data_IF_191333518229
#
_entry.id   IF_191333518229
#
_cell.length_a   1.000
_cell.length_b   1.000
_cell.length_c   1.000
_cell.angle_alpha   90.00
_cell.angle_beta   90.00
_cell.angle_gamma   90.00
#
_symmetry.space_group_name_H-M   'P 1'
#
loop_
_entity.id
_entity.type
_entity.pdbx_description
1 polymer ?
#
# COMPACT_ATOMS: atom_id res chain seq x y z
N UNK A 1 -23.62 45.39 -6.27
CA UNK A 1 -21.91 44.59 -5.19
C UNK A 1 -22.75 43.32 -4.82
N UNK A 2 -24.43 43.34 -4.36
CA UNK A 2 -24.53 41.94 -3.38
C UNK A 2 -24.74 41.06 -4.27
N UNK A 3 -24.98 40.86 -5.89
CA UNK A 3 -24.84 39.89 -6.61
C UNK A 3 -23.52 39.50 -7.21
N UNK A 4 -22.68 40.02 -6.73
CA UNK A 4 -21.14 39.13 -7.40
C UNK A 4 -20.44 38.80 -6.44
N UNK A 5 -20.98 38.77 -5.30
CA UNK A 5 -20.70 38.19 -4.08
C UNK A 5 -20.92 36.64 -4.08
N UNK A 6 -22.26 36.66 -4.28
CA UNK A 6 -22.96 35.17 -4.37
C UNK A 6 -22.25 34.40 -5.34
N UNK A 7 -21.92 35.16 -6.68
CA UNK A 7 -21.64 34.37 -8.12
C UNK A 7 -20.03 33.64 -7.29
N UNK A 8 -19.27 34.12 -6.86
CA UNK A 8 -17.94 33.94 -6.40
C UNK A 8 -17.48 32.96 -5.19
N UNK A 9 -18.86 32.76 -4.83
CA UNK A 9 -18.86 32.06 -3.49
C UNK A 9 -19.58 30.43 -4.11
N UNK A 10 -20.01 30.94 -5.45
CA UNK A 10 -21.03 29.50 -6.23
C UNK A 10 -19.71 28.78 -7.23
N UNK A 11 -18.92 29.59 -7.80
CA UNK A 11 -17.39 29.27 -8.65
C UNK A 11 -16.57 28.47 -7.65
N UNK A 12 -16.22 29.07 -6.72
CA UNK A 12 -15.31 28.22 -5.48
C UNK A 12 -15.52 26.76 -4.93
N UNK A 13 -17.13 27.27 -4.66
CA UNK A 13 -17.62 25.70 -4.48
C UNK A 13 -17.53 24.66 -5.84
N UNK A 14 -18.16 24.87 -6.77
CA UNK A 14 -17.90 23.88 -7.83
C UNK A 14 -16.65 23.24 -8.23
N UNK A 15 -15.41 24.72 -8.62
CA UNK A 15 -14.13 24.24 -8.51
C UNK A 15 -13.26 23.30 -6.91
N UNK A 16 -14.25 22.90 -5.92
CA UNK A 16 -13.18 22.72 -4.88
C UNK A 16 -14.08 21.05 -5.09
N UNK A 17 -15.18 20.89 -5.61
CA UNK A 17 -16.06 18.91 -5.50
C UNK A 17 -15.34 18.75 -6.58
N UNK A 18 -14.62 19.12 -7.80
CA UNK A 18 -14.17 18.61 -8.99
C UNK A 18 -12.69 18.14 -8.60
N UNK A 19 -11.82 19.29 -7.89
CA UNK A 19 -10.94 18.85 -7.15
C UNK A 19 -10.92 17.82 -6.94
N UNK A 20 -11.87 17.32 -5.48
CA UNK A 20 -12.05 16.60 -4.50
C UNK A 20 -12.10 14.94 -5.00
N UNK A 21 -12.71 14.86 -6.16
CA UNK A 21 -13.43 13.86 -6.97
C UNK A 21 -12.42 13.73 -8.18
N UNK A 22 -11.14 14.47 -8.78
CA UNK A 22 -10.03 14.39 -8.86
C UNK A 22 -8.92 13.45 -8.78
N UNK A 23 -9.12 13.96 -6.74
CA UNK A 23 -8.43 13.38 -6.55
C UNK A 23 -8.15 11.93 -6.16
N UNK A 24 -9.50 11.26 -5.75
CA UNK A 24 -9.92 10.48 -5.45
C UNK A 24 -9.95 9.35 -6.90
N UNK A 25 -9.96 9.65 -7.66
CA UNK A 25 -9.92 8.93 -9.17
C UNK A 25 -8.74 9.15 -9.56
N UNK A 26 -7.44 9.73 -9.63
CA UNK A 26 -6.24 9.74 -9.56
C UNK A 26 -5.53 8.90 -8.72
N UNK A 27 -5.92 8.75 -7.11
CA UNK A 27 -6.01 7.97 -5.92
C UNK A 27 -6.16 6.31 -6.46
N UNK A 28 -7.57 5.86 -6.90
CA UNK A 28 -7.79 4.64 -7.10
C UNK A 28 -6.82 4.23 -8.59
N UNK A 29 -6.93 5.06 -9.53
CA UNK A 29 -5.90 4.69 -11.05
C UNK A 29 -4.17 4.71 -9.90
N UNK A 30 -3.95 4.97 -9.72
CA UNK A 30 -2.93 4.52 -9.22
C UNK A 30 -2.68 3.11 -7.97
N UNK A 31 -3.66 2.94 -7.32
CA UNK A 31 -3.81 1.80 -6.82
C UNK A 31 -4.03 0.57 -7.71
N UNK A 32 -4.86 0.95 -8.70
CA UNK A 32 -5.06 -0.41 -9.55
C UNK A 32 -3.77 -0.40 -10.74
N UNK A 33 -3.17 0.42 -10.75
CA UNK A 33 -1.85 0.69 -11.66
C UNK A 33 -0.95 -0.24 -10.66
N UNK A 34 -0.66 -0.44 -9.46
CA UNK A 34 0.44 -1.34 -8.52
C UNK A 34 -0.35 -2.26 -8.95
N UNK A 35 -1.89 -3.19 -8.41
CA UNK A 35 -2.03 -4.04 -8.50
C UNK A 35 -2.36 -4.88 -9.74
N UNK A 36 -2.25 -3.99 -10.91
CA UNK A 36 -1.85 -4.86 -11.95
C UNK A 36 -0.60 -5.42 -12.38
N UNK A 37 0.53 -4.14 -11.96
CA UNK A 37 1.90 -4.65 -11.90
C UNK A 37 2.44 -6.21 -11.33
N UNK A 38 1.56 -5.99 -9.61
CA UNK A 38 1.88 -7.01 -8.70
C UNK A 38 0.87 -8.43 -9.21
N UNK A 39 -0.20 -8.27 -10.24
CA UNK A 39 -0.82 -9.75 -10.61
C UNK A 39 -0.24 -10.22 -12.41
N UNK A 40 0.70 -9.24 -12.96
CA UNK A 40 1.02 -9.72 -13.76
C UNK A 40 2.44 -10.30 -13.31
N UNK A 41 3.07 -10.48 -12.03
CA UNK A 41 4.05 -10.39 -11.74
C UNK A 41 4.62 -11.26 -10.51
N UNK A 42 3.68 -12.52 -9.87
CA UNK A 42 3.74 -13.28 -9.38
C UNK A 42 5.30 -13.15 -8.78
N UNK A 43 5.35 -13.59 -7.38
CA UNK A 43 6.36 -14.33 -6.59
C UNK A 43 6.37 -15.74 -6.96
N UNK A 44 7.54 -16.12 -7.45
CA UNK A 44 7.40 -17.75 -7.37
C UNK A 44 8.39 -18.54 -6.61
N UNK A 45 7.84 -19.05 -5.59
CA UNK A 45 8.97 -20.00 -4.79
C UNK A 45 9.61 -21.40 -5.28
N UNK A 46 10.12 -21.22 -6.24
CA UNK A 46 11.28 -22.52 -7.21
C UNK A 46 10.95 -23.61 -6.30
N UNK A 47 10.88 -24.03 -4.65
CA UNK A 47 11.37 -25.15 -3.80
C UNK A 47 9.95 -25.66 -3.72
N UNK A 48 9.26 -24.83 -3.29
CA UNK A 48 7.83 -25.80 -3.76
C UNK A 48 7.04 -25.55 -4.86
N UNK A 49 7.28 -25.10 -5.87
CA UNK A 49 6.63 -24.90 -7.49
C UNK A 49 5.13 -24.13 -6.53
N UNK A 50 5.38 -22.90 -5.96
CA UNK A 50 4.16 -22.23 -5.47
C UNK A 50 4.39 -20.85 -6.47
N UNK A 51 3.00 -20.33 -6.53
CA UNK A 51 3.16 -18.87 -7.01
C UNK A 51 2.10 -17.88 -6.10
N UNK A 52 2.94 -16.93 -5.60
CA UNK A 52 2.26 -15.99 -4.44
C UNK A 52 1.80 -14.74 -4.97
N UNK A 53 0.43 -14.20 -4.87
CA UNK A 53 0.14 -13.29 -5.88
C UNK A 53 -0.52 -12.14 -4.54
N UNK A 54 0.49 -11.06 -4.59
CA UNK A 54 0.45 -9.97 -4.01
C UNK A 54 -0.70 -9.08 -4.08
N UNK A 55 -1.62 -8.36 -3.30
CA UNK A 55 -2.26 -7.21 -4.20
C UNK A 55 -2.37 -6.19 -2.92
N UNK A 56 -2.98 -5.03 -3.29
CA UNK A 56 -2.57 -3.61 -1.97
C UNK A 56 -4.13 -2.71 -1.82
N UNK A 57 -4.41 -2.23 -0.93
CA UNK A 57 -5.37 -1.59 -0.71
C UNK A 57 -4.95 -0.32 0.50
N UNK A 58 -5.63 0.74 0.16
CA UNK A 58 -5.48 1.85 1.08
C UNK A 58 -6.78 2.13 2.04
N UNK A 59 -6.79 1.49 3.03
CA UNK A 59 -8.31 2.16 4.06
C UNK A 59 -8.53 3.40 4.46
N UNK A 60 -9.99 3.65 4.66
CA UNK A 60 -10.33 5.32 4.83
C UNK A 60 -9.47 5.09 6.16
N UNK A 61 -9.11 5.12 7.25
CA UNK A 61 -7.95 5.16 8.34
C UNK A 61 -6.90 5.15 7.96
N UNK A 62 -6.43 5.31 6.75
CA UNK A 62 -4.93 4.79 6.08
C UNK A 62 -3.90 3.97 6.26
N UNK A 63 -4.81 2.83 6.41
CA UNK A 63 -4.13 1.54 6.56
C UNK A 63 -3.47 1.06 5.46
N UNK A 64 -2.31 0.58 5.21
CA UNK A 64 -1.72 -0.07 4.01
C UNK A 64 -2.69 -1.43 4.26
N UNK A 65 -3.27 -2.14 3.20
CA UNK A 65 -4.32 -3.64 3.21
C UNK A 65 -2.95 -4.31 2.29
N UNK A 66 -2.76 -5.55 2.90
CA UNK A 66 -1.68 -6.32 1.93
C UNK A 66 -2.32 -7.43 2.14
N UNK A 67 -3.03 -8.11 0.95
CA UNK A 67 -3.27 -9.16 1.01
C UNK A 67 -1.96 -10.25 -0.17
N UNK A 68 -2.09 -11.53 0.33
CA UNK A 68 -1.23 -12.30 -0.22
C UNK A 68 -1.54 -13.30 -0.38
N UNK A 69 -1.99 -13.94 -1.44
CA UNK A 69 -2.51 -15.65 -1.64
C UNK A 69 -1.99 -16.32 -2.74
N UNK A 70 -2.30 -17.54 -2.46
CA UNK A 70 -1.82 -18.64 -3.64
C UNK A 70 -2.86 -19.69 -3.94
N UNK A 71 -2.34 -20.62 -4.17
CA UNK A 71 -3.59 -21.90 -4.89
C UNK A 71 -3.83 -23.22 -3.73
N UNK A 72 -3.61 -21.98 -2.48
CA UNK A 72 -3.75 -23.47 -1.22
C UNK A 72 -5.03 -22.90 -0.31
N UNK A 73 -5.17 -23.36 0.79
CA UNK A 73 -6.58 -23.67 1.85
C UNK A 73 -6.56 -22.29 2.67
N UNK A 74 -5.62 -21.24 2.60
CA UNK A 74 -5.46 -19.84 3.23
C UNK A 74 -5.07 -18.63 2.08
N UNK A 75 -5.38 -17.63 2.63
CA UNK A 75 -4.26 -16.27 2.29
C UNK A 75 -3.77 -15.39 3.54
N UNK A 76 -3.37 -14.89 3.20
CA UNK A 76 -2.69 -13.84 4.48
C UNK A 76 -2.92 -12.10 4.27
N UNK A 77 -3.26 -11.85 5.14
CA UNK A 77 -3.48 -10.43 5.14
C UNK A 77 -2.91 -9.39 6.22
N UNK A 78 -2.13 -8.08 5.73
CA UNK A 78 -1.47 -7.80 5.99
C UNK A 78 -2.40 -6.42 6.47
N UNK A 79 -2.35 -5.85 7.95
CA UNK A 79 -2.64 -4.28 7.68
C UNK A 79 -1.90 -3.46 9.02
N UNK A 80 -1.66 -2.29 8.35
CA UNK A 80 -0.74 -1.48 9.11
C UNK A 80 -1.64 0.25 9.05
N UNK A 81 -1.05 0.84 9.91
CA UNK A 81 -1.28 2.39 10.15
C UNK A 81 0.14 3.19 8.75
N UNK A 82 -0.23 3.26 7.65
CA UNK A 82 1.04 3.63 7.02
C UNK A 82 1.69 5.12 7.87
N UNK A 83 1.50 5.75 8.58
CA UNK A 83 2.08 6.57 9.78
C UNK A 83 3.12 5.99 10.71
N UNK A 84 2.84 4.47 10.83
CA UNK A 84 3.64 3.83 11.95
C UNK A 84 5.21 2.63 11.40
N UNK A 85 5.20 2.77 9.76
CA UNK A 85 6.01 2.83 9.05
C UNK A 85 7.29 3.63 8.96
N UNK A 86 8.60 3.24 8.80
CA UNK A 86 9.61 3.62 8.16
C UNK A 86 9.40 3.63 6.76
N UNK A 87 9.27 4.82 5.73
CA UNK A 87 9.23 4.57 4.35
C UNK A 87 10.22 5.95 3.90
N UNK A 88 11.10 5.85 4.90
CA UNK A 88 12.51 6.40 4.70
C UNK A 88 12.91 7.09 3.32
N UNK A 89 13.14 7.91 2.48
CA UNK A 89 12.89 7.75 1.28
C UNK A 89 14.67 7.73 0.53
N UNK A 90 15.41 7.27 1.23
CA UNK A 90 17.12 7.45 1.11
C UNK A 90 17.56 5.86 0.86
N UNK A 91 16.76 4.85 1.30
CA UNK A 91 16.95 3.61 0.66
C UNK A 91 16.61 2.82 -0.60
N UNK A 92 17.79 2.72 -1.46
CA UNK A 92 17.70 1.78 -2.66
C UNK A 92 17.54 0.48 -2.56
N UNK A 93 16.30 0.30 -1.83
CA UNK A 93 15.45 -0.91 -1.42
C UNK A 93 15.42 -1.99 -2.80
N UNK A 94 15.11 -1.47 -4.03
CA UNK A 94 15.37 -2.32 -5.19
C UNK A 94 16.58 -3.18 -5.46
N UNK A 95 17.98 -2.31 -5.10
CA UNK A 95 18.94 -3.12 -4.69
C UNK A 95 19.67 -3.93 -3.81
N UNK A 96 18.99 -3.61 -3.24
CA UNK A 96 19.12 -4.81 -1.97
C UNK A 96 18.09 -5.82 -2.09
N UNK A 97 16.78 -5.99 -2.37
CA UNK A 97 15.94 -6.60 -2.55
C UNK A 97 15.24 -6.47 -4.19
N UNK A 98 15.87 -7.17 -5.34
CA UNK A 98 15.34 -7.37 -6.39
C UNK A 98 14.19 -7.58 -7.05
N UNK A 99 13.14 -8.52 -5.41
CA UNK A 99 12.00 -9.05 -5.82
C UNK A 99 11.36 -8.90 -4.29
N UNK A 100 11.46 -8.02 -3.77
CA UNK A 100 10.24 -7.41 -2.74
C UNK A 100 10.81 -6.31 -2.70
N UNK A 101 9.47 -5.49 -1.63
CA UNK A 101 9.84 -4.10 -1.06
C UNK A 101 9.37 -4.25 0.44
N UNK A 102 9.89 -3.92 1.17
CA UNK A 102 9.76 -4.12 2.47
C UNK A 102 9.83 -2.67 3.26
N UNK A 103 8.60 -2.38 4.50
CA UNK A 103 8.80 -1.48 5.48
C UNK A 103 8.50 -2.18 6.33
N UNK A 104 9.90 -1.36 7.49
CA UNK A 104 9.59 -1.92 8.62
C UNK A 104 8.81 -0.65 9.89
N UNK A 105 8.45 -1.21 10.75
CA UNK A 105 7.68 -0.19 11.74
C UNK A 105 8.64 0.60 12.45
N UNK A 106 8.09 1.78 12.86
CA UNK A 106 9.37 2.60 13.08
C UNK A 106 9.74 2.24 14.47
N UNK A 107 11.04 2.67 15.22
CA UNK A 107 11.46 2.25 16.35
C UNK A 107 10.38 2.57 17.59
N UNK A 108 10.28 2.64 18.53
CA UNK A 108 9.65 3.48 19.82
C UNK A 108 11.19 4.24 19.96
N UNK A 109 10.44 5.20 20.81
CA UNK A 109 11.72 5.94 21.07
C UNK A 109 12.66 5.34 22.32
N UNK A 110 12.44 3.77 22.95
CA UNK A 110 13.98 3.37 23.30
C UNK A 110 14.23 2.52 22.47
N UNK A 111 14.26 2.49 20.98
CA UNK A 111 14.69 1.73 20.10
C UNK A 111 14.48 0.21 19.97
N UNK A 112 13.29 0.02 20.64
CA UNK A 112 12.95 -1.37 20.39
C UNK A 112 11.61 -1.50 18.97
N UNK A 113 12.58 -2.77 18.28
CA UNK A 113 10.86 -3.14 17.69
C UNK A 113 9.88 -3.21 17.96
N UNK A 114 9.16 -2.20 17.18
CA UNK A 114 7.46 -2.28 17.28
C UNK A 114 7.01 -2.98 16.19
N UNK A 115 5.98 -3.67 17.04
CA UNK A 115 4.99 -4.60 16.23
C UNK A 115 3.91 -3.94 15.80
N UNK A 116 4.00 -3.30 14.65
CA UNK A 116 2.84 -2.66 14.33
C UNK A 116 1.76 -3.24 13.02
N UNK A 117 2.99 -3.99 12.58
CA UNK A 117 1.64 -4.85 11.58
C UNK A 117 1.05 -5.65 12.27
N UNK A 118 -0.24 -6.29 11.81
CA UNK A 118 -1.87 -6.93 12.08
C UNK A 118 -1.43 -8.18 11.22
N UNK A 119 -0.48 -9.04 11.43
CA UNK A 119 -1.15 -9.91 10.20
C UNK A 119 -1.99 -11.07 10.84
N UNK A 120 -2.86 -11.85 9.35
CA UNK A 120 -4.15 -12.36 9.50
C UNK A 120 -4.16 -13.51 8.65
N UNK A 121 -4.21 -14.71 9.17
CA UNK A 121 -3.94 -15.97 8.40
C UNK A 121 -5.25 -16.04 8.01
N UNK A 122 -6.02 -16.26 7.16
CA UNK A 122 -7.84 -16.48 6.77
C UNK A 122 -7.87 -18.15 5.75
N UNK A 123 -8.71 -18.74 6.54
CA UNK A 123 -8.75 -20.35 5.83
C UNK A 123 -9.91 -20.18 4.94
N UNK A 124 -9.56 -21.16 4.17
CA UNK A 124 -11.15 -21.42 3.36
C UNK A 124 -12.03 -21.79 4.36
N UNK A 125 -12.46 -21.87 5.39
CA UNK A 125 -13.30 -22.92 6.07
C UNK A 125 -13.97 -21.60 7.39
N UNK A 126 -13.35 -20.47 6.88
CA UNK A 126 -13.70 -18.87 7.74
C UNK A 126 -12.80 -19.02 9.15
N UNK A 127 -11.88 -20.04 9.16
CA UNK A 127 -11.41 -19.69 10.51
C UNK A 127 -9.77 -18.48 10.33
N UNK A 128 -9.81 -18.00 11.17
CA UNK A 128 -8.20 -17.03 11.31
C UNK A 128 -7.34 -17.09 12.23
N UNK A 129 -5.92 -16.97 11.99
CA UNK A 129 -4.99 -16.54 12.78
C UNK A 129 -4.47 -15.33 13.01
N UNK A 130 -4.04 -14.60 13.60
CA UNK A 130 -3.40 -13.48 14.11
C UNK A 130 -2.30 -13.77 14.75
N UNK A 131 -1.21 -12.53 14.42
CA UNK A 131 0.22 -12.50 14.51
C UNK A 131 0.16 -10.69 14.73
N UNK A 132 1.44 -10.13 15.53
CA UNK A 132 2.08 -8.75 15.10
C UNK A 132 3.14 -9.13 14.59
N UNK A 133 3.57 -8.65 13.89
CA UNK A 133 4.93 -8.23 12.73
C UNK A 133 5.47 -7.38 13.06
N UNK A 134 6.89 -6.93 12.76
CA UNK A 134 7.42 -6.12 12.95
C UNK A 134 8.08 -5.38 11.50
N UNK A 135 7.44 -6.22 10.48
CA UNK A 135 7.51 -5.48 9.16
C UNK A 135 6.65 -5.96 8.25
N UNK A 136 6.26 -5.25 7.04
CA UNK A 136 5.49 -5.88 6.26
C UNK A 136 6.40 -5.57 4.77
N UNK A 137 5.98 -6.59 4.26
CA UNK A 137 6.78 -7.18 2.62
C UNK A 137 5.78 -7.60 1.47
N UNK A 138 6.60 -7.10 -0.18
CA UNK A 138 5.66 -7.04 -0.89
C UNK A 138 5.97 -8.20 -1.99
N UNK A 139 6.35 -8.80 -2.06
CA UNK A 139 7.32 -10.08 -3.06
C UNK A 139 6.36 -9.95 -4.46
N UNK A 140 7.46 -9.94 -5.24
CA UNK A 140 7.12 -9.91 -6.75
C UNK A 140 7.93 -10.70 -7.41
N UNK A 141 7.57 -10.92 -8.50
CA UNK A 141 9.07 -11.67 -9.61
C UNK A 141 10.07 -10.08 -9.93
N UNK A 142 11.12 -11.09 -9.30
CA UNK A 142 12.21 -10.38 -9.81
C UNK A 142 12.74 -9.96 -11.22
N UNK A 143 11.98 -10.88 -12.28
CA UNK A 143 11.73 -10.06 -13.85
C UNK A 143 11.87 -8.81 -13.90
N UNK A 144 11.67 -8.21 -15.23
CA UNK A 144 11.45 -6.96 -15.83
C UNK A 144 11.98 -5.90 -15.15
N UNK A 145 12.68 -6.05 -14.44
CA UNK A 145 13.08 -4.05 -13.71
C UNK A 145 11.80 -3.88 -12.32
N UNK A 146 11.21 -4.50 -12.35
CA UNK A 146 9.45 -4.00 -11.93
C UNK A 146 9.50 -3.33 -10.80
N UNK A 147 11.08 -4.07 -10.20
CA UNK A 147 10.92 -2.48 -8.12
C UNK A 147 10.87 -1.85 -8.61
N UNK A 148 12.08 -1.23 -9.18
CA UNK A 148 11.74 0.76 -9.20
C UNK A 148 10.47 1.43 -9.72
N UNK A 149 9.66 0.31 -10.71
CA UNK A 149 8.54 0.75 -11.21
C UNK A 149 7.11 0.51 -9.97
N UNK A 150 7.31 -0.50 -9.10
CA UNK A 150 6.46 -0.38 -8.07
C UNK A 150 6.96 0.31 -7.03
N UNK A 151 8.36 0.49 -6.72
CA UNK A 151 8.92 1.64 -6.06
C UNK A 151 8.68 2.85 -5.98
N UNK A 152 8.57 3.21 -6.89
CA UNK A 152 8.14 4.69 -7.53
C UNK A 152 6.72 5.09 -7.07
N UNK A 153 5.72 4.00 -7.79
CA UNK A 153 4.43 3.90 -7.53
C UNK A 153 3.62 4.42 -6.28
N UNK A 154 4.58 3.22 -5.43
CA UNK A 154 4.26 3.08 -4.23
C UNK A 154 4.64 4.28 -3.02
N UNK A 155 5.87 4.83 -3.56
CA UNK A 155 5.94 5.91 -3.34
C UNK A 155 5.45 7.19 -2.99
N UNK A 156 4.94 7.21 -4.29
CA UNK A 156 3.88 8.37 -4.82
C UNK A 156 2.53 8.22 -3.84
N UNK A 157 1.98 6.98 -4.00
CA UNK A 157 0.58 6.92 -3.22
C UNK A 157 0.56 6.94 -1.61
N UNK A 158 2.14 6.49 -0.83
CA UNK A 158 2.01 6.95 0.50
C UNK A 158 2.41 8.47 0.49
N UNK A 159 2.90 9.38 -0.25
CA UNK A 159 3.08 10.72 -0.31
C UNK A 159 1.85 11.11 -0.15
N UNK A 160 0.60 10.42 -0.84
CA UNK A 160 -0.25 11.03 -0.89
C UNK A 160 -1.05 11.01 0.31
N UNK A 161 -1.07 9.38 0.37
CA UNK A 161 -1.94 9.48 2.02
C UNK A 161 -1.54 10.05 3.24
N UNK A 162 0.03 10.45 3.50
CA UNK A 162 0.33 11.25 4.35
C UNK A 162 0.21 12.58 4.05
N UNK A 163 0.27 13.16 2.96
CA UNK A 163 0.28 14.84 3.07
C UNK A 163 -1.18 15.10 2.60
N UNK A 164 -2.57 14.03 2.38
CA UNK A 164 -3.93 14.54 2.80
C UNK A 164 -4.33 14.41 4.34
N UNK A 165 -3.55 14.58 4.95
CA UNK A 165 -3.41 14.93 6.49
C UNK A 165 -3.22 16.07 6.52
N UNK A 166 -3.47 16.91 6.20
CA UNK A 166 -3.43 18.90 6.50
C UNK A 166 -4.73 19.28 5.77
#
# INVERSE_FOLDING_TARGET
MKKAIIMIVFTLLIAGQNYLNSQSVAFKESLDSINAILKANPYHDGFNDVYFYNSIDITPEKELYVEMSFGGPFKWVYKVKISDLDISLNKDICRESPNSICWVCKQSDSGLPVSCVQAEMIMEDGGSEKENASNICLSFSGRNLICNELNNKLRYLFGRVLNNSM
#
